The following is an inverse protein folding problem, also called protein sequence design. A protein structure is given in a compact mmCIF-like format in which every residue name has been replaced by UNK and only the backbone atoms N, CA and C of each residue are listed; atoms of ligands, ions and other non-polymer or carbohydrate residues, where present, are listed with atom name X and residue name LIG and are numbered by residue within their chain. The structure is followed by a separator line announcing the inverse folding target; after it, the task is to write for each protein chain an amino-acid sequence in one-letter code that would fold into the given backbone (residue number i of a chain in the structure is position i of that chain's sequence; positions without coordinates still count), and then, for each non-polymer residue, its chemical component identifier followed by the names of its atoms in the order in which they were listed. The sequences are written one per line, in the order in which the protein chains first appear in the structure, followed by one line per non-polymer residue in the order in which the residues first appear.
data_IF_284767638891
#
_entry.id   IF_284767638891
#
_cell.length_a   1.000
_cell.length_b   1.000
_cell.length_c   1.000
_cell.angle_alpha   90.00
_cell.angle_beta   90.00
_cell.angle_gamma   90.00
#
_symmetry.space_group_name_H-M   'P 1'
#
loop_
_entity.id
_entity.type
_entity.pdbx_description
1 polymer ?
#
# COMPACT_ATOMS: atom_id res chain seq x y z
N UNK A 1 -43.55 42.76 3.68
CA UNK A 1 -43.04 43.97 2.91
C UNK A 1 -41.59 44.27 2.89
N UNK A 2 -40.52 44.10 2.09
CA UNK A 2 -39.35 44.51 1.86
C UNK A 2 -38.55 43.87 0.83
N UNK A 3 -38.32 43.95 -0.29
CA UNK A 3 -38.31 42.98 -1.92
C UNK A 3 -36.68 42.70 -2.02
N UNK A 4 -36.89 41.22 -2.68
CA UNK A 4 -35.83 41.10 -3.66
C UNK A 4 -34.84 41.83 -4.61
N UNK A 5 -33.99 41.83 -4.46
CA UNK A 5 -33.27 42.56 -5.19
C UNK A 5 -32.50 41.26 -6.22
N UNK A 6 -32.81 40.72 -7.15
CA UNK A 6 -31.95 39.42 -8.13
C UNK A 6 -31.32 40.63 -8.86
N UNK A 7 -29.56 40.34 -8.65
CA UNK A 7 -28.63 40.84 -10.04
C UNK A 7 -28.35 40.05 -10.56
N UNK A 8 -28.32 40.06 -11.61
CA UNK A 8 -27.87 39.09 -13.14
C UNK A 8 -27.04 39.94 -13.90
N UNK A 9 -25.97 39.15 -13.61
CA UNK A 9 -24.59 39.78 -14.44
C UNK A 9 -24.49 38.85 -15.64
N UNK A 10 -24.52 39.15 -17.00
CA UNK A 10 -24.30 38.69 -18.28
C UNK A 10 -22.84 39.06 -18.82
N UNK A 11 -21.82 38.44 -18.60
CA UNK A 11 -20.34 38.45 -19.24
C UNK A 11 -20.46 37.94 -20.68
N UNK A 12 -20.25 38.87 -21.60
CA UNK A 12 -20.17 37.99 -22.90
C UNK A 12 -18.85 37.45 -23.08
N UNK A 13 -18.74 36.45 -23.89
CA UNK A 13 -17.88 35.43 -24.99
C UNK A 13 -17.24 36.83 -26.20
N UNK A 14 -15.85 36.67 -26.10
CA UNK A 14 -15.14 36.87 -27.39
C UNK A 14 -14.12 36.38 -27.40
N UNK A 15 -14.34 35.74 -28.83
CA UNK A 15 -13.51 34.87 -29.60
C UNK A 15 -12.69 36.11 -30.51
N UNK A 16 -11.22 35.23 -30.05
CA UNK A 16 -10.04 36.06 -31.46
C UNK A 16 -9.09 34.83 -32.10
N UNK A 17 -9.91 34.91 -33.60
CA UNK A 17 -9.16 34.08 -34.09
C UNK A 17 -7.83 35.08 -34.36
N UNK A 18 -6.66 34.94 -34.65
CA UNK A 18 -5.70 35.13 -35.67
C UNK A 18 -4.46 33.69 -35.93
N UNK A 19 -5.04 33.95 -37.54
CA UNK A 19 -3.98 33.43 -38.40
C UNK A 19 -2.88 34.29 -38.76
N UNK A 20 -1.57 33.08 -38.96
CA UNK A 20 -0.73 33.97 -40.14
C UNK A 20 0.58 32.28 -39.64
N UNK A 21 0.73 32.42 -40.94
CA UNK A 21 2.03 31.64 -41.49
C UNK A 21 1.99 32.50 -42.86
N UNK A 22 3.51 32.60 -43.38
CA UNK A 22 4.52 31.90 -43.54
C UNK A 22 5.64 32.60 -44.07
N UNK A 23 6.67 32.28 -43.71
CA UNK A 23 7.90 33.31 -44.57
C UNK A 23 8.96 31.59 -44.73
N UNK A 24 9.04 31.40 -45.75
CA UNK A 24 10.16 30.32 -46.69
C UNK A 24 11.34 31.02 -46.84
N UNK A 25 12.69 30.47 -46.88
CA UNK A 25 13.84 30.25 -47.75
C UNK A 25 14.99 29.61 -46.77
N UNK A 26 15.44 28.37 -46.69
CA UNK A 26 16.19 27.91 -48.44
C UNK A 26 17.24 27.40 -48.34
N UNK A 27 17.66 26.23 -48.59
CA UNK A 27 18.87 25.41 -49.37
C UNK A 27 19.27 24.37 -48.26
N UNK A 28 19.18 23.35 -49.48
CA UNK A 28 19.30 22.28 -49.36
C UNK A 28 20.86 21.45 -49.11
N UNK A 29 20.77 20.41 -48.88
CA UNK A 29 22.13 19.84 -49.11
C UNK A 29 21.53 18.07 -48.75
N UNK A 30 21.82 17.19 -49.95
CA UNK A 30 21.48 16.10 -49.63
C UNK A 30 22.76 15.13 -49.06
N UNK A 31 22.73 14.90 -48.31
CA UNK A 31 23.38 13.21 -48.47
C UNK A 31 22.95 12.11 -47.99
N UNK A 32 22.92 11.68 -48.80
CA UNK A 32 22.51 10.41 -48.87
C UNK A 32 23.38 9.10 -48.24
N UNK A 33 23.13 8.82 -47.41
CA UNK A 33 24.03 8.19 -46.84
C UNK A 33 23.76 6.54 -46.90
N UNK A 34 23.43 5.77 -48.08
CA UNK A 34 23.31 4.64 -48.02
C UNK A 34 24.01 3.15 -46.83
N UNK A 35 22.62 2.66 -46.03
CA UNK A 35 22.92 2.06 -45.23
C UNK A 35 22.94 0.73 -45.26
N UNK A 36 24.55 0.34 -46.01
CA UNK A 36 24.53 -1.63 -46.00
C UNK A 36 23.74 -2.14 -45.22
N UNK A 37 23.04 -3.16 -46.07
CA UNK A 37 22.60 -4.29 -45.20
C UNK A 37 23.49 -5.49 -44.84
N UNK A 38 23.12 -5.50 -43.38
CA UNK A 38 24.08 -6.42 -42.50
C UNK A 38 23.57 -7.70 -43.00
N UNK A 39 23.59 -8.81 -43.32
CA UNK A 39 23.22 -10.50 -43.98
C UNK A 39 23.22 -10.94 -42.57
N UNK A 40 21.68 -11.46 -42.33
CA UNK A 40 21.28 -12.33 -41.68
C UNK A 40 22.31 -13.51 -41.10
N UNK A 41 22.88 -14.25 -40.20
CA UNK A 41 23.22 -15.54 -40.25
C UNK A 41 22.24 -16.41 -40.65
N UNK A 42 22.61 -17.86 -41.09
CA UNK A 42 21.79 -18.59 -41.91
C UNK A 42 21.01 -19.42 -40.88
N UNK A 43 20.25 -20.44 -40.41
CA UNK A 43 19.56 -21.18 -39.97
C UNK A 43 20.91 -22.27 -39.75
N UNK A 44 21.39 -22.36 -38.45
CA UNK A 44 22.21 -23.65 -38.72
C UNK A 44 21.34 -24.53 -37.80
N UNK A 45 20.92 -25.68 -38.57
CA UNK A 45 20.30 -27.01 -37.94
C UNK A 45 21.31 -27.84 -37.31
N UNK A 46 21.42 -27.91 -35.84
CA UNK A 46 21.94 -29.03 -35.09
C UNK A 46 20.91 -29.03 -33.78
N UNK A 47 19.79 -30.08 -34.31
CA UNK A 47 18.73 -30.65 -34.08
C UNK A 47 19.89 -32.08 -32.37
N UNK A 48 18.79 -31.91 -31.12
CA UNK A 48 19.07 -32.96 -29.98
C UNK A 48 19.42 -32.16 -29.14
N UNK A 49 19.10 -31.37 -28.40
CA UNK A 49 19.23 -31.58 -27.01
C UNK A 49 17.39 -31.73 -26.48
N UNK A 50 16.62 -32.85 -26.19
CA UNK A 50 15.40 -33.22 -25.62
C UNK A 50 15.64 -33.24 -24.20
N UNK A 51 14.75 -32.35 -23.44
CA UNK A 51 14.54 -32.25 -22.21
C UNK A 51 15.45 -31.47 -20.96
N UNK A 52 15.30 -30.47 -20.72
CA UNK A 52 14.91 -29.85 -19.94
C UNK A 52 14.31 -28.69 -19.66
N UNK A 53 12.43 -29.10 -19.73
CA UNK A 53 11.43 -28.61 -19.04
C UNK A 53 12.02 -27.96 -17.86
N UNK A 54 12.56 -26.59 -17.41
CA UNK A 54 13.09 -25.66 -16.90
C UNK A 54 11.30 -25.13 -16.09
N UNK A 55 11.13 -25.78 -15.15
CA UNK A 55 9.59 -25.20 -14.30
C UNK A 55 9.52 -23.64 -14.75
N UNK A 56 8.50 -23.14 -15.32
CA UNK A 56 8.17 -21.41 -15.25
C UNK A 56 8.63 -20.76 -14.24
N UNK A 57 9.46 -19.89 -14.27
CA UNK A 57 10.09 -19.42 -13.08
C UNK A 57 9.34 -18.89 -12.15
N UNK A 58 9.36 -19.74 -10.87
CA UNK A 58 8.22 -19.20 -9.82
C UNK A 58 7.90 -17.69 -9.41
N UNK A 59 6.51 -17.22 -9.54
CA UNK A 59 6.26 -16.12 -9.59
C UNK A 59 7.23 -15.05 -8.12
N UNK A 60 7.48 -15.99 -7.05
CA UNK A 60 8.70 -15.42 -6.39
C UNK A 60 9.71 -14.97 -6.79
N UNK A 61 10.45 -15.03 -7.53
CA UNK A 61 11.90 -14.26 -8.36
C UNK A 61 11.24 -13.36 -9.12
N UNK A 62 10.17 -12.87 -9.32
CA UNK A 62 9.92 -11.17 -10.28
C UNK A 62 9.96 -10.46 -9.63
N UNK A 63 9.06 -10.70 -8.25
CA UNK A 63 8.65 -9.35 -7.71
C UNK A 63 9.23 -9.72 -6.08
N UNK A 64 9.89 -9.61 -5.09
CA UNK A 64 10.28 -10.26 -3.83
C UNK A 64 10.54 -9.30 -3.09
N UNK A 65 9.75 -7.98 -3.46
CA UNK A 65 9.93 -6.91 -3.07
C UNK A 65 8.15 -6.59 -2.32
N UNK A 66 7.16 -6.95 -3.37
CA UNK A 66 5.26 -6.30 -3.36
C UNK A 66 5.06 -7.45 -2.76
N UNK A 67 5.01 -8.77 -3.32
CA UNK A 67 4.71 -10.03 -3.20
C UNK A 67 4.06 -10.98 -2.13
N UNK A 68 5.03 -10.68 -0.65
CA UNK A 68 5.35 -11.20 0.28
C UNK A 68 4.56 -10.59 1.45
N UNK A 69 4.60 -9.12 1.18
CA UNK A 69 3.05 -8.93 1.94
C UNK A 69 1.89 -8.80 2.03
N UNK A 70 1.37 -9.24 0.74
CA UNK A 70 0.14 -9.32 0.54
C UNK A 70 -0.47 -10.81 1.10
N UNK A 71 0.81 -11.33 0.68
CA UNK A 71 0.73 -12.86 0.85
C UNK A 71 0.49 -12.98 2.58
N UNK A 72 1.33 -12.81 3.39
CA UNK A 72 1.37 -12.75 4.75
C UNK A 72 0.14 -11.45 5.39
N UNK A 73 -0.32 -10.90 4.81
CA UNK A 73 -1.11 -9.94 4.99
C UNK A 73 -2.70 -10.47 6.02
N UNK A 74 -2.80 -10.30 7.16
CA UNK A 74 -4.34 -10.91 7.94
C UNK A 74 -5.09 -9.39 7.34
N UNK A 75 -6.43 -9.87 7.28
CA UNK A 75 -7.22 -9.48 7.26
C UNK A 75 -7.77 -8.78 8.94
N UNK A 76 -7.97 -7.51 8.95
CA UNK A 76 -8.75 -6.59 9.90
C UNK A 76 -9.85 -6.37 9.32
N UNK A 77 -10.23 -5.50 10.59
CA UNK A 77 -11.84 -4.60 10.26
C UNK A 77 -11.53 -3.43 9.58
N UNK A 78 -12.38 -2.88 8.81
CA UNK A 78 -12.37 -1.93 8.28
C UNK A 78 -11.73 -2.54 6.74
N UNK A 79 -11.55 -3.84 6.54
CA UNK A 79 -10.93 -4.09 4.89
C UNK A 79 -11.68 -4.31 3.81
N UNK A 80 -11.32 -3.84 2.68
CA UNK A 80 -12.48 -3.93 1.50
C UNK A 80 -11.97 -5.59 1.54
N UNK A 81 -12.71 -6.28 0.63
CA UNK A 81 -12.76 -7.63 0.22
C UNK A 81 -13.44 -8.07 -1.11
N UNK A 82 -13.34 -8.87 -1.54
CA UNK A 82 -14.11 -8.85 -2.79
C UNK A 82 -14.21 -10.55 -2.61
N UNK A 83 -15.02 -11.33 -2.91
CA UNK A 83 -15.02 -12.69 -3.16
C UNK A 83 -15.66 -13.16 -4.35
N UNK A 84 -15.25 -14.19 -4.83
CA UNK A 84 -15.91 -14.06 -6.71
C UNK A 84 -15.86 -16.18 -6.08
N UNK A 85 -16.96 -16.43 -6.67
CA UNK A 85 -17.34 -18.06 -7.15
C UNK A 85 -17.55 -18.47 -8.79
N UNK A 86 -16.39 -18.77 -9.28
CA UNK A 86 -16.36 -19.35 -10.52
C UNK A 86 -17.48 -19.75 -10.82
N UNK A 87 -17.92 -18.87 -12.60
CA UNK A 87 -19.60 -19.73 -12.76
C UNK A 87 -20.37 -19.40 -11.67
N UNK A 88 -20.97 -18.87 -11.12
CA UNK A 88 -21.73 -18.96 -10.19
C UNK A 88 -21.96 -17.32 -9.76
N UNK A 89 -21.63 -16.19 -10.64
CA UNK A 89 -21.85 -14.91 -10.94
C UNK A 89 -23.22 -14.78 -11.40
N UNK A 90 -24.08 -13.18 -11.11
CA UNK A 90 -24.11 -12.64 -9.76
C UNK A 90 -23.99 -13.02 -8.76
N UNK A 91 -25.04 -14.14 -8.18
CA UNK A 91 -25.77 -14.43 -7.09
C UNK A 91 -24.66 -14.67 -5.57
N UNK A 92 -23.58 -15.07 -6.26
CA UNK A 92 -22.39 -15.71 -5.19
C UNK A 92 -21.03 -14.94 -5.16
N UNK A 93 -21.64 -14.04 -6.19
CA UNK A 93 -20.24 -13.09 -6.30
C UNK A 93 -20.39 -11.74 -5.31
N UNK A 94 -19.57 -11.04 -4.49
CA UNK A 94 -19.96 -10.17 -3.53
C UNK A 94 -18.45 -9.18 -3.69
N UNK A 95 -18.49 -8.39 -4.40
CA UNK A 95 -17.90 -7.22 -4.55
C UNK A 95 -17.63 -6.10 -3.60
N UNK A 96 -17.06 -5.83 -2.93
CA UNK A 96 -16.76 -4.45 -2.02
C UNK A 96 -16.93 -4.81 -0.84
N UNK A 97 -17.18 -6.05 -0.09
CA UNK A 97 -17.36 -6.02 1.10
C UNK A 97 -16.61 -5.70 2.21
N UNK A 98 -16.73 -4.66 3.24
CA UNK A 98 -15.91 -3.94 3.96
C UNK A 98 -16.03 -5.08 5.73
N UNK A 99 -15.21 -5.61 6.12
CA UNK A 99 -14.87 -6.24 6.96
C UNK A 99 -15.37 -5.59 8.10
N UNK A 100 -16.60 -5.90 8.72
CA UNK A 100 -16.97 -4.99 10.03
C UNK A 100 -16.10 -5.53 11.43
N UNK A 101 -16.43 -4.73 12.25
CA UNK A 101 -15.70 -4.69 13.70
C UNK A 101 -16.18 -6.08 14.61
N UNK A 102 -16.70 -6.91 14.27
CA UNK A 102 -16.96 -8.12 14.64
C UNK A 102 -16.41 -8.96 14.20
N UNK A 103 -15.35 -8.64 13.13
CA UNK A 103 -15.03 -9.30 12.28
C UNK A 103 -15.58 -10.51 11.59
N UNK A 104 -16.41 -10.61 11.20
CA UNK A 104 -17.44 -11.81 10.24
C UNK A 104 -17.91 -10.86 9.45
N UNK A 105 -17.96 -11.52 8.26
CA UNK A 105 -18.57 -11.37 6.86
C UNK A 105 -20.21 -11.82 6.90
N UNK A 106 -21.06 -11.14 5.85
CA UNK A 106 -21.91 -12.30 5.55
C UNK A 106 -21.72 -12.76 4.28
N UNK A 107 -21.96 -13.68 4.14
CA UNK A 107 -22.10 -14.25 2.79
C UNK A 107 -23.05 -15.25 2.50
N UNK A 108 -24.08 -15.20 0.99
CA UNK A 108 -24.80 -16.30 0.79
C UNK A 108 -25.09 -18.00 1.49
N UNK A 109 -25.95 -18.35 1.65
CA UNK A 109 -26.27 -19.94 2.25
C UNK A 109 -24.92 -20.33 3.80
N UNK A 110 -24.18 -19.05 4.13
CA UNK A 110 -23.51 -19.26 5.45
C UNK A 110 -24.10 -18.07 6.17
N UNK A 111 -25.20 -18.95 7.11
CA UNK A 111 -25.84 -18.25 8.38
C UNK A 111 -24.89 -17.65 8.98
N UNK A 112 -23.81 -18.65 9.69
CA UNK A 112 -23.27 -17.74 10.74
C UNK A 112 -21.86 -16.76 10.80
N UNK A 113 -22.15 -16.11 9.12
CA UNK A 113 -21.05 -15.43 9.24
C UNK A 113 -19.48 -16.25 9.08
N UNK A 114 -18.85 -15.76 8.10
CA UNK A 114 -17.07 -16.40 8.46
C UNK A 114 -16.51 -15.17 9.22
N UNK A 115 -15.60 -15.97 10.36
CA UNK A 115 -14.65 -14.94 10.75
C UNK A 115 -13.94 -14.95 9.72
N UNK A 116 -13.12 -13.44 9.59
CA UNK A 116 -12.06 -13.14 8.54
C UNK A 116 -10.51 -12.66 9.16
N UNK A 117 -10.71 -12.06 10.40
CA UNK A 117 -9.46 -11.30 11.28
C UNK A 117 -8.23 -12.39 11.53
N UNK A 118 -7.33 -12.06 11.47
CA UNK A 118 -6.38 -12.75 11.41
C UNK A 118 -6.00 -13.64 10.56
N UNK A 119 -6.56 -13.80 9.53
CA UNK A 119 -6.48 -15.03 8.31
C UNK A 119 -6.24 -13.89 7.26
N UNK A 120 -5.33 -15.09 5.96
CA UNK A 120 -5.26 -14.56 4.98
C UNK A 120 -6.18 -14.28 4.03
N UNK A 121 -6.23 -13.86 2.69
CA UNK A 121 -7.09 -14.00 1.74
C UNK A 121 -7.63 -15.50 1.24
N UNK A 122 -6.54 -16.19 1.30
CA UNK A 122 -6.43 -17.85 0.78
C UNK A 122 -7.22 -18.25 2.02
N UNK A 123 -6.42 -18.38 2.92
CA UNK A 123 -7.49 -18.73 4.37
C UNK A 123 -8.90 -18.97 4.07
N UNK A 124 -9.22 -17.41 4.11
CA UNK A 124 -10.63 -17.17 4.02
C UNK A 124 -11.53 -17.81 2.68
N UNK A 125 -11.07 -18.08 1.41
CA UNK A 125 -11.32 -18.63 0.13
C UNK A 125 -11.58 -19.87 0.46
N UNK A 126 -10.23 -20.91 1.26
CA UNK A 126 -10.63 -22.19 1.51
C UNK A 126 -11.39 -22.24 2.42
N UNK A 127 -11.90 -21.06 3.73
CA UNK A 127 -13.00 -21.64 4.48
C UNK A 127 -14.14 -21.60 4.13
N UNK A 128 -14.34 -20.69 3.05
CA UNK A 128 -15.75 -20.30 2.34
C UNK A 128 -15.92 -21.11 1.11
N UNK A 129 -14.58 -21.88 0.54
CA UNK A 129 -14.92 -23.00 -0.51
C UNK A 129 -15.71 -24.29 0.24
N UNK A 130 -15.11 -24.63 1.70
CA UNK A 130 -15.62 -25.77 2.34
C UNK A 130 -16.81 -25.78 2.61
N UNK A 131 -17.69 -24.41 3.27
CA UNK A 131 -18.61 -24.17 3.11
C UNK A 131 -19.74 -24.20 2.20
N UNK A 132 -19.33 -23.94 1.39
CA UNK A 132 -19.97 -23.80 -0.13
C UNK A 132 -20.09 -25.26 -0.47
N UNK A 133 -19.21 -25.76 -0.31
CA UNK A 133 -19.37 -27.48 -0.80
C UNK A 133 -20.06 -28.11 -0.63
N UNK A 134 -21.06 -27.58 0.95
CA UNK A 134 -22.60 -28.64 1.25
C UNK A 134 -23.82 -28.17 0.05
N UNK A 135 -23.05 -27.03 -0.49
CA UNK A 135 -24.41 -26.40 -1.36
C UNK A 135 -24.14 -26.54 -2.61
N UNK A 136 -22.90 -26.32 -3.41
CA UNK A 136 -22.52 -26.54 -4.53
C UNK A 136 -21.59 -27.31 -4.61
N UNK A 137 -21.31 -27.79 -6.28
CA UNK A 137 -20.63 -29.24 -6.70
C UNK A 137 -19.08 -28.31 -7.00
N UNK A 138 -18.45 -28.52 -6.29
CA UNK A 138 -17.30 -28.31 -6.59
C UNK A 138 -16.27 -26.73 -6.80
N UNK A 139 -16.61 -25.91 -5.55
CA UNK A 139 -16.71 -24.55 -5.66
C UNK A 139 -15.70 -23.82 -5.61
N UNK A 140 -14.93 -23.37 -6.61
CA UNK A 140 -14.10 -22.46 -6.78
C UNK A 140 -13.81 -21.20 -6.26
N UNK A 141 -13.39 -20.47 -5.28
CA UNK A 141 -13.59 -19.49 -4.49
C UNK A 141 -12.25 -18.60 -4.67
N UNK A 142 -11.98 -17.39 -4.93
CA UNK A 142 -11.03 -16.51 -5.03
C UNK A 142 -11.70 -15.17 -3.89
N UNK A 143 -11.08 -14.84 -3.03
CA UNK A 143 -10.61 -13.78 -2.30
C UNK A 143 -9.71 -12.72 -2.62
N UNK A 144 -10.04 -11.66 -2.64
CA UNK A 144 -9.36 -10.53 -3.56
C UNK A 144 -9.29 -9.43 -1.99
N UNK A 145 -7.90 -9.16 -1.64
CA UNK A 145 -7.80 -8.20 -0.79
C UNK A 145 -8.26 -6.49 -1.67
N UNK A 146 -9.52 -5.43 -2.21
CA UNK A 146 -9.34 -4.35 -2.64
C UNK A 146 -8.83 -3.44 -2.16
N UNK A 147 -9.13 -2.94 -0.79
CA UNK A 147 -8.13 -2.10 0.04
C UNK A 147 -8.10 -2.69 1.47
N UNK A 148 -6.61 -2.48 1.51
CA UNK A 148 -5.98 -2.95 3.32
C UNK A 148 -6.15 -1.65 3.86
N UNK A 149 -7.29 -1.47 5.21
CA UNK A 149 -7.46 -0.04 6.49
C UNK A 149 -7.49 -0.77 7.50
N UNK A 150 -7.10 -1.66 7.89
CA UNK A 150 -6.74 -2.16 9.28
C UNK A 150 -5.38 -1.88 9.83
N UNK A 151 -4.22 -2.38 8.77
CA UNK A 151 -3.18 -2.53 9.51
C UNK A 151 -2.74 -0.44 9.50
N UNK A 152 -2.26 -0.04 10.59
CA UNK A 152 -1.80 1.19 10.39
C UNK A 152 0.06 1.41 11.18
N UNK A 153 0.36 2.35 11.09
CA UNK A 153 1.46 3.21 12.02
C UNK A 153 1.02 4.43 11.88
N UNK A 154 1.40 4.66 13.04
CA UNK A 154 2.00 6.29 13.20
C UNK A 154 2.97 6.99 13.30
N UNK A 155 3.18 8.33 13.08
CA UNK A 155 4.39 8.98 12.97
C UNK A 155 4.37 10.39 13.93
N UNK A 156 4.98 10.54 14.76
CA UNK A 156 4.98 11.26 15.27
C UNK A 156 6.56 12.29 15.92
N UNK A 157 6.32 13.62 16.25
CA UNK A 157 7.50 14.05 17.05
C UNK A 157 7.51 15.40 15.95
N UNK A 158 9.25 15.21 15.38
CA UNK A 158 9.16 16.60 14.30
C UNK A 158 9.66 16.14 12.92
N UNK A 159 8.31 15.88 12.46
CA UNK A 159 7.82 15.77 10.87
C UNK A 159 6.87 17.13 10.79
N UNK A 160 6.56 16.81 9.44
CA UNK A 160 6.13 18.30 8.70
C UNK A 160 4.56 17.69 9.18
N UNK A 161 4.05 16.77 9.09
CA UNK A 161 2.74 16.38 8.99
C UNK A 161 2.85 14.96 10.00
N UNK A 162 2.41 15.25 11.10
CA UNK A 162 2.44 13.68 12.02
C UNK A 162 1.37 13.22 12.02
N UNK A 163 0.91 11.72 12.27
CA UNK A 163 -0.61 11.56 11.94
C UNK A 163 -0.31 10.04 12.03
N UNK A 164 -1.53 9.36 12.02
CA UNK A 164 -1.49 7.61 11.43
C UNK A 164 -1.84 7.51 10.48
N UNK A 165 -0.60 6.51 9.38
CA UNK A 165 -1.30 6.09 7.93
C UNK A 165 -1.42 5.05 8.24
N UNK A 166 -2.26 4.56 6.85
CA UNK A 166 -2.32 3.27 6.73
C UNK A 166 -1.31 2.51 6.15
N UNK A 167 -0.95 0.88 6.68
CA UNK A 167 0.02 0.43 5.47
C UNK A 167 -0.31 -0.34 4.60
N UNK A 168 -0.54 0.12 3.32
CA UNK A 168 -0.69 -0.89 2.28
C UNK A 168 0.09 -1.97 1.69
N UNK A 169 1.36 -1.43 2.21
CA UNK A 169 2.61 -1.97 1.87
C UNK A 169 3.66 -2.47 2.97
N UNK A 170 4.50 -3.25 2.60
CA UNK A 170 5.90 -3.01 3.47
C UNK A 170 6.47 -1.42 3.56
N UNK A 171 6.35 -0.76 4.97
CA UNK A 171 7.09 0.54 4.77
C UNK A 171 8.23 0.63 5.51
N UNK A 172 9.18 0.97 5.19
CA UNK A 172 10.20 1.58 5.97
C UNK A 172 10.02 2.31 7.15
N UNK A 173 10.85 3.25 7.96
CA UNK A 173 11.12 3.81 8.49
C UNK A 173 11.81 5.09 7.87
N UNK A 174 12.31 5.17 7.01
CA UNK A 174 13.04 6.08 5.73
C UNK A 174 11.87 6.59 5.00
N UNK A 175 10.72 5.46 4.64
CA UNK A 175 9.39 6.06 3.69
C UNK A 175 8.84 6.82 4.64
N UNK A 176 8.20 6.19 5.55
CA UNK A 176 7.13 6.38 6.58
C UNK A 176 7.17 8.28 7.13
N UNK A 177 8.62 8.55 7.42
CA UNK A 177 9.12 10.00 7.15
C UNK A 177 8.77 10.57 6.45
N UNK A 178 9.26 10.09 4.98
CA UNK A 178 8.90 11.06 4.16
C UNK A 178 7.72 11.14 3.19
N UNK A 179 6.81 10.19 3.71
CA UNK A 179 5.24 9.96 4.00
C UNK A 179 4.52 11.21 4.73
N UNK A 180 5.53 11.66 5.52
CA UNK A 180 5.03 12.36 6.94
C UNK A 180 5.66 13.55 6.35
N UNK A 181 6.39 13.85 5.27
CA UNK A 181 6.61 15.54 4.91
C UNK A 181 8.09 15.69 5.40
N UNK A 182 8.69 14.68 5.59
CA UNK A 182 10.04 14.67 6.24
C UNK A 182 10.34 15.16 7.30
N UNK A 183 11.66 15.02 7.75
CA UNK A 183 11.77 15.08 9.10
C UNK A 183 12.24 17.30 9.13
N UNK A 184 11.69 17.54 10.48
CA UNK A 184 12.03 19.09 10.11
C UNK A 184 13.48 19.74 10.25
N UNK A 185 13.71 21.06 10.25
CA UNK A 185 14.40 21.07 10.27
C UNK A 185 15.62 21.01 12.23
N UNK A 186 14.30 20.96 12.99
CA UNK A 186 14.95 20.79 14.07
C UNK A 186 14.62 19.53 14.87
N UNK A 187 14.63 18.71 13.42
CA UNK A 187 14.49 16.94 14.20
C UNK A 187 15.86 16.70 14.22
N UNK A 188 16.44 15.77 14.98
CA UNK A 188 17.70 14.59 15.52
C UNK A 188 17.31 13.74 14.70
N UNK A 189 18.08 13.70 13.28
CA UNK A 189 18.02 12.42 12.10
C UNK A 189 18.66 11.19 13.20
N UNK A 190 19.55 11.33 14.11
CA UNK A 190 19.99 10.54 15.16
C UNK A 190 19.04 9.86 15.58
N UNK A 191 18.36 10.46 16.14
CA UNK A 191 17.55 9.82 17.34
C UNK A 191 16.06 9.41 17.04
N UNK A 192 15.86 8.91 15.76
CA UNK A 192 14.74 8.43 15.62
C UNK A 192 14.19 6.92 16.16
N UNK A 193 13.08 7.04 16.96
CA UNK A 193 12.91 6.05 17.65
C UNK A 193 11.25 5.11 17.35
N UNK A 194 11.61 3.52 16.87
CA UNK A 194 10.47 2.67 16.52
C UNK A 194 9.89 2.36 18.03
N UNK A 195 8.94 2.61 18.70
CA UNK A 195 7.93 2.02 19.48
C UNK A 195 6.79 0.94 19.29
N UNK A 196 7.10 -0.24 19.63
CA UNK A 196 6.04 -1.29 19.01
C UNK A 196 6.00 -2.01 20.53
N UNK A 197 4.49 -2.65 20.23
CA UNK A 197 4.03 -3.45 21.23
C UNK A 197 3.83 -4.65 20.94
N UNK A 198 4.82 -5.48 22.25
CA UNK A 198 5.26 -6.91 22.40
C UNK A 198 3.59 -7.82 22.64
N UNK A 199 3.50 -8.82 22.44
CA UNK A 199 2.43 -9.57 22.50
C UNK A 199 2.35 -9.75 23.52
N UNK A 200 3.08 -9.93 24.75
CA UNK A 200 2.60 -9.25 26.54
C UNK A 200 2.50 -8.25 26.88
N UNK A 201 2.58 -7.38 25.67
CA UNK A 201 1.73 -5.50 26.23
C UNK A 201 2.95 -4.65 26.71
N UNK A 202 3.85 -4.99 26.81
CA UNK A 202 5.12 -4.52 26.60
C UNK A 202 5.68 -3.75 25.81
N UNK A 203 6.19 -2.20 25.96
CA UNK A 203 6.45 -1.31 24.85
C UNK A 203 8.24 -1.73 24.84
N UNK A 204 8.48 -2.20 23.35
CA UNK A 204 9.49 -1.77 22.84
C UNK A 204 9.81 -0.80 22.19
N UNK A 205 11.43 -0.54 22.19
CA UNK A 205 11.82 0.60 22.13
C UNK A 205 12.90 0.41 20.76
N UNK A 206 12.97 0.31 19.93
CA UNK A 206 14.22 0.24 18.70
C UNK A 206 14.87 1.99 18.25
N UNK A 207 15.83 2.46 18.80
CA UNK A 207 16.53 3.28 18.22
C UNK A 207 17.68 3.17 16.61
N UNK A 208 17.07 4.01 15.84
CA UNK A 208 17.75 3.81 14.46
C UNK A 208 18.11 5.20 14.16
N UNK A 209 18.97 4.98 13.19
CA UNK A 209 19.70 6.66 12.67
C UNK A 209 19.66 6.84 11.28
N UNK A 210 18.22 7.91 10.99
CA UNK A 210 17.83 8.42 9.33
C UNK A 210 19.00 8.57 8.83
N UNK A 211 20.18 9.58 9.65
CA UNK A 211 21.21 10.22 9.01
C UNK A 211 22.17 9.25 8.08
N UNK A 212 22.11 7.80 9.11
CA UNK A 212 23.10 6.78 8.45
C UNK A 212 22.40 5.97 7.28
N UNK A 213 21.02 5.71 7.55
CA UNK A 213 20.09 4.99 6.30
C UNK A 213 20.34 6.16 5.02
N UNK A 214 20.36 7.12 5.25
CA UNK A 214 20.08 8.26 4.19
C UNK A 214 21.64 8.14 3.27
N UNK A 215 22.85 7.74 4.18
CA UNK A 215 23.73 7.42 3.71
C UNK A 215 24.46 6.30 3.18
N UNK A 216 23.58 5.43 3.19
CA UNK A 216 23.77 3.73 2.99
C UNK A 216 24.73 2.99 4.25
N UNK A 217 24.62 3.59 5.31
CA UNK A 217 25.72 2.85 6.47
C UNK A 217 24.69 2.39 7.63
N UNK A 218 23.97 2.11 7.32
CA UNK A 218 22.91 1.47 7.93
C UNK A 218 21.31 0.53 6.73
N UNK A 219 21.20 -0.62 7.55
CA UNK A 219 19.98 -0.98 6.69
C UNK A 219 18.68 -0.60 6.86
N UNK A 220 17.87 -0.90 5.91
CA UNK A 220 16.57 -0.27 6.39
C UNK A 220 15.60 -0.96 6.86
N UNK A 221 15.62 -0.21 7.96
CA UNK A 221 14.38 -1.08 8.95
C UNK A 221 12.64 -0.88 8.43
N UNK A 222 12.09 -2.07 8.38
CA UNK A 222 10.77 -1.72 8.34
C UNK A 222 9.57 -1.93 9.42
N UNK A 223 8.92 -1.19 9.71
CA UNK A 223 7.45 -1.40 10.46
C UNK A 223 6.89 -2.10 10.11
N UNK A 224 6.48 -2.66 11.37
CA UNK A 224 5.02 -3.66 11.45
C UNK A 224 4.05 -2.68 12.04
N UNK A 225 3.02 -3.51 11.42
CA UNK A 225 1.60 -2.76 11.92
C UNK A 225 1.40 -2.89 13.77
N UNK A 226 0.87 -1.17 13.83
CA UNK A 226 1.20 -1.02 15.14
C UNK A 226 2.48 0.02 14.84
N UNK A 227 3.58 -0.03 14.81
CA UNK A 227 4.61 0.62 15.16
C UNK A 227 4.20 1.95 14.90
N UNK A 228 4.82 2.97 16.27
CA UNK A 228 4.53 4.07 16.21
C UNK A 228 6.57 4.16 15.81
N UNK A 229 6.16 5.66 15.04
CA UNK A 229 8.03 6.11 14.33
C UNK A 229 8.04 7.50 15.56
N UNK A 230 9.04 7.30 16.26
CA UNK A 230 9.15 9.21 16.85
C UNK A 230 10.28 9.40 16.64
N UNK A 231 10.23 10.75 16.03
CA UNK A 231 11.03 11.43 15.65
C UNK A 231 11.79 12.92 16.72
N UNK A 232 12.77 12.61 17.20
CA UNK A 232 13.16 13.29 18.27
C UNK A 232 13.77 14.72 17.85
N UNK A 233 13.39 15.90 18.83
CA UNK A 233 14.08 17.33 18.26
C UNK A 233 15.81 17.63 18.78
N UNK A 234 16.14 18.46 18.28
CA UNK A 234 17.57 18.90 18.94
C UNK A 234 16.82 19.44 19.89
N UNK A 235 17.51 18.57 21.46
CA UNK A 235 17.57 19.48 22.88
C UNK A 235 16.31 18.95 23.39
N UNK A 236 15.51 17.96 22.70
CA UNK A 236 14.18 17.30 23.58
C UNK A 236 14.80 15.85 24.02
N UNK A 237 14.61 15.31 25.54
CA UNK A 237 14.74 13.83 25.78
C UNK A 237 13.53 13.23 25.81
N UNK A 238 13.52 12.52 25.05
CA UNK A 238 12.03 11.53 24.47
C UNK A 238 11.60 10.81 26.21
N UNK A 239 12.79 10.61 27.22
CA UNK A 239 12.55 10.10 28.62
C UNK A 239 11.48 10.52 29.25
N UNK A 240 11.52 12.01 28.86
CA UNK A 240 9.84 12.42 29.84
C UNK A 240 8.66 11.99 29.17
N UNK A 241 8.62 11.90 27.66
CA UNK A 241 7.78 11.65 27.38
C UNK A 241 7.06 9.97 27.73
N UNK A 242 8.23 9.16 27.30
CA UNK A 242 7.95 7.46 28.15
C UNK A 242 7.91 7.43 29.24
N UNK A 243 8.10 8.20 30.46
CA UNK A 243 7.64 8.60 31.26
C UNK A 243 6.71 9.10 31.78
N UNK A 244 5.81 9.96 31.10
CA UNK A 244 4.33 9.81 30.97
C UNK A 244 3.60 8.97 30.38
N UNK A 245 4.28 8.19 29.02
CA UNK A 245 3.22 7.17 28.57
C UNK A 245 3.09 6.02 29.39
N UNK A 246 4.82 5.42 29.69
CA UNK A 246 4.36 4.82 31.01
C UNK A 246 3.72 4.60 32.70
N UNK A 247 3.56 6.02 32.73
CA UNK A 247 2.96 6.08 33.91
C UNK A 247 1.28 6.34 34.11
N UNK A 248 0.62 6.60 32.63
CA UNK A 248 -0.69 6.03 32.19
C UNK A 248 -1.29 5.53 31.25
N UNK A 249 -2.16 5.16 31.63
CA UNK A 249 -3.62 4.86 30.81
C UNK A 249 -4.00 5.64 30.06
N UNK A 250 -2.80 6.67 29.15
CA UNK A 250 -2.71 7.44 27.95
C UNK A 250 -2.65 7.11 27.06
N UNK A 251 -2.13 5.77 26.79
CA UNK A 251 -1.99 5.14 25.26
C UNK A 251 -3.46 4.54 25.01
N UNK A 252 -4.12 4.43 26.63
CA UNK A 252 -5.20 3.51 25.56
C UNK A 252 -5.93 5.21 25.91
N UNK A 253 -6.09 6.32 25.82
CA UNK A 253 -6.87 7.61 25.74
C UNK A 253 -6.96 7.70 24.30
N UNK A 254 -5.37 7.49 23.76
CA UNK A 254 -5.18 8.18 22.23
C UNK A 254 -5.15 7.45 21.44
N UNK A 255 -5.23 5.55 21.58
CA UNK A 255 -4.93 5.07 20.40
C UNK A 255 -6.16 4.02 20.80
N UNK A 256 -7.38 3.73 21.53
CA UNK A 256 -8.19 3.13 21.54
C UNK A 256 -7.60 1.43 22.39
N UNK A 257 -8.72 0.71 22.79
CA UNK A 257 -8.21 -0.49 23.20
C UNK A 257 -7.58 -1.29 22.96
N UNK A 258 -6.44 -1.86 22.20
CA UNK A 258 -6.17 -2.87 21.57
C UNK A 258 -6.85 -4.39 21.64
N UNK A 259 -7.61 -4.79 20.75
CA UNK A 259 -8.38 -5.80 20.75
C UNK A 259 -8.25 -7.26 21.19
#
# INVERSE_FOLDING_TARGET
MIAATLMVVTGSVLAQTATETPKKDGKAEKETRVMAAVPLPAPSSEADNAADASEPPVEDDILPYYNNYLREYRLGPSDVISVEVFGQCPDYCKPAITVPPNARISYPLIREGILVAGRTVEQVAAEITKRLDEFIIDPKVTVTLDRAMSTRYAVMGNVATPGVRVMDRKVSVYEAILESGGATKNADKNKVFIVSYAKDGRLSRTQVSLAKMETGKAEMVYLNPGDQVFVSGKGFSIDKIFDIIGKASVARMLFGSPF
#
